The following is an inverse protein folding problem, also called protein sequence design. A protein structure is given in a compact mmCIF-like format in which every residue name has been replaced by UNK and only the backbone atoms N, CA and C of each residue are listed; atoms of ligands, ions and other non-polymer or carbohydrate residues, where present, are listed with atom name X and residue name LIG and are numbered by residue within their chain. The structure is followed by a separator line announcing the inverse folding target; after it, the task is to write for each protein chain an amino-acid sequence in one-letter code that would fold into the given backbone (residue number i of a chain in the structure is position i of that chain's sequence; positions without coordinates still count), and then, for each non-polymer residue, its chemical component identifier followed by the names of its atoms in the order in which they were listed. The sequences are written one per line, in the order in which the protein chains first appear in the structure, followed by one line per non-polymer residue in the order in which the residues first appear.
data_IF_902008056576
#
_entry.id   IF_902008056576
#
_cell.length_a   1.000
_cell.length_b   1.000
_cell.length_c   1.000
_cell.angle_alpha   90.00
_cell.angle_beta   90.00
_cell.angle_gamma   90.00
#
_symmetry.space_group_name_H-M   'P 1'
#
loop_
_entity.id
_entity.type
_entity.pdbx_description
1 polymer ?
#
# COMPACT_ATOMS: atom_id res chain seq x y z
N UNK A 1 23.73 27.36 4.70
CA UNK A 1 22.46 26.23 5.36
C UNK A 1 22.18 25.79 4.06
N UNK A 2 21.72 24.60 3.56
CA UNK A 2 20.86 24.09 2.54
C UNK A 2 19.78 23.75 3.26
N UNK A 3 18.65 23.78 2.91
CA UNK A 3 17.03 23.34 3.48
C UNK A 3 17.00 22.36 4.10
N UNK A 4 16.72 21.92 5.00
CA UNK A 4 16.28 20.37 5.87
C UNK A 4 14.55 19.86 5.00
N UNK A 5 14.17 20.85 4.07
CA UNK A 5 12.94 20.78 3.83
C UNK A 5 12.05 19.73 2.55
N UNK A 6 13.84 19.02 1.97
CA UNK A 6 13.17 18.54 0.75
C UNK A 6 13.33 17.41 0.68
N UNK A 7 14.29 16.78 1.93
CA UNK A 7 14.40 15.09 2.46
C UNK A 7 13.31 14.39 2.71
N UNK A 8 12.35 15.03 3.40
CA UNK A 8 11.34 14.53 4.32
C UNK A 8 10.08 14.07 3.34
N UNK A 9 10.04 15.10 2.40
CA UNK A 9 8.97 14.82 1.08
C UNK A 9 8.65 13.84 0.64
N UNK A 10 10.18 13.46 0.66
CA UNK A 10 10.76 11.82 -0.56
C UNK A 10 10.68 10.81 0.41
N UNK A 11 10.76 10.58 1.67
CA UNK A 11 10.23 9.28 2.60
C UNK A 11 9.05 9.03 2.34
N UNK A 12 7.88 9.49 2.59
CA UNK A 12 6.47 9.66 2.49
C UNK A 12 6.23 8.78 0.81
N UNK A 13 7.04 9.40 -0.10
CA UNK A 13 6.58 9.20 -1.79
C UNK A 13 6.44 7.79 -1.94
N UNK A 14 7.33 6.62 -1.15
CA UNK A 14 7.42 5.81 -1.38
C UNK A 14 6.33 5.10 -0.77
N UNK A 15 6.20 4.56 0.65
CA UNK A 15 5.19 3.76 1.11
C UNK A 15 3.80 4.41 0.83
N UNK A 16 3.86 5.50 -0.20
CA UNK A 16 2.30 5.56 -0.67
C UNK A 16 2.29 5.41 -2.57
N UNK A 17 3.38 4.94 -2.80
CA UNK A 17 3.43 4.43 -4.00
C UNK A 17 2.70 3.05 -3.99
N UNK A 18 2.88 2.49 -3.13
CA UNK A 18 1.94 1.10 -2.20
C UNK A 18 0.65 1.43 -2.13
N UNK A 19 -0.05 2.56 -1.79
CA UNK A 19 -1.29 2.46 -1.21
C UNK A 19 -2.31 3.00 -2.54
N UNK A 20 -1.81 3.03 -3.71
CA UNK A 20 -2.91 3.21 -5.05
C UNK A 20 -4.14 3.02 -4.86
N UNK A 21 -5.25 3.38 -4.43
CA UNK A 21 -6.47 2.58 -4.38
C UNK A 21 -6.29 2.01 -6.25
N UNK A 22 -6.99 1.28 -6.65
CA UNK A 22 -6.67 1.04 -8.25
C UNK A 22 -8.33 1.96 -8.45
N UNK A 23 -7.97 2.32 -9.56
CA UNK A 23 -9.88 3.13 -10.24
C UNK A 23 -10.68 2.01 -10.09
N UNK A 24 -11.92 2.72 -9.85
CA UNK A 24 -13.35 2.19 -9.44
C UNK A 24 -12.88 1.44 -8.61
N UNK A 25 -12.19 1.57 -7.10
CA UNK A 25 -12.32 1.16 -5.83
C UNK A 25 -12.83 1.85 -4.78
N UNK A 26 -13.72 1.59 -3.99
CA UNK A 26 -14.72 1.92 -3.54
C UNK A 26 -14.66 2.76 -2.27
N UNK A 27 -14.88 3.50 -2.03
CA UNK A 27 -14.23 4.60 -1.16
C UNK A 27 -15.17 5.59 -0.54
N UNK A 28 -14.69 5.88 1.33
CA UNK A 28 -15.89 6.81 1.92
C UNK A 28 -14.64 7.73 2.15
N UNK A 29 -15.37 9.12 2.13
CA UNK A 29 -14.02 10.80 2.27
C UNK A 29 -14.63 11.25 3.87
N UNK A 30 -13.47 11.33 4.32
CA UNK A 30 -13.41 12.22 5.83
C UNK A 30 -14.14 12.99 5.52
N UNK A 31 -14.95 13.77 6.40
CA UNK A 31 -15.90 14.91 6.53
C UNK A 31 -17.33 14.96 5.40
N UNK A 32 -17.42 13.59 4.79
CA UNK A 32 -19.03 13.38 4.53
C UNK A 32 -20.09 13.02 5.89
N UNK A 33 -20.68 14.17 5.49
CA UNK A 33 -21.98 14.15 6.36
C UNK A 33 -22.74 13.04 6.68
N UNK A 34 -22.96 12.47 5.67
CA UNK A 34 -23.74 11.36 4.98
C UNK A 34 -23.27 10.10 5.24
N UNK A 35 -22.52 9.34 6.42
CA UNK A 35 -21.79 7.94 6.89
C UNK A 35 -21.95 6.62 5.47
N UNK A 36 -23.07 7.05 4.78
CA UNK A 36 -23.62 5.73 3.76
C UNK A 36 -23.20 6.65 2.49
N UNK A 37 -22.36 7.98 2.25
CA UNK A 37 -21.79 8.54 0.38
C UNK A 37 -21.12 7.48 0.61
N UNK A 38 -20.30 7.00 -0.65
CA UNK A 38 -20.03 5.99 -1.49
C UNK A 38 -19.26 6.69 -2.39
N UNK A 39 -18.30 6.48 -2.71
CA UNK A 39 -17.53 7.39 -4.23
C UNK A 39 -16.53 5.84 -4.83
N UNK A 40 -16.77 6.01 -5.88
CA UNK A 40 -15.61 4.96 -7.11
C UNK A 40 -14.38 6.22 -6.91
N UNK A 41 -13.01 5.48 -6.64
CA UNK A 41 -11.92 6.18 -7.10
C UNK A 41 -11.55 5.99 -8.00
N UNK A 42 -11.07 7.23 -9.37
CA UNK A 42 -10.73 7.16 -10.53
C UNK A 42 -9.04 8.22 -10.27
N UNK A 43 -8.33 7.59 -11.19
CA UNK A 43 -7.09 8.83 -11.06
C UNK A 43 -7.39 9.82 -11.55
N UNK A 44 -6.29 10.96 -10.83
CA UNK A 44 -6.56 12.59 -10.59
C UNK A 44 -6.29 13.16 -12.23
N UNK A 45 -6.99 13.25 -13.00
CA UNK A 45 -6.93 13.87 -14.47
C UNK A 45 -6.04 15.24 -14.46
N UNK A 46 -6.19 15.76 -13.41
CA UNK A 46 -5.26 17.35 -13.13
C UNK A 46 -4.16 17.26 -13.84
N UNK A 47 -3.72 18.72 -14.60
CA UNK A 47 -1.99 18.51 -15.16
C UNK A 47 -1.12 18.24 -14.08
N UNK A 48 -1.35 18.82 -12.80
CA UNK A 48 -0.27 18.27 -12.24
C UNK A 48 -0.17 16.66 -11.60
N UNK A 49 -1.16 16.39 -11.31
CA UNK A 49 -1.10 15.02 -11.17
C UNK A 49 -0.93 13.95 -12.17
N UNK A 50 -1.20 14.61 -13.20
CA UNK A 50 -0.80 13.85 -15.01
C UNK A 50 0.71 13.87 -14.92
N UNK A 51 1.27 14.97 -15.03
CA UNK A 51 2.98 15.61 -14.69
C UNK A 51 3.85 15.28 -13.52
N UNK A 52 2.88 14.38 -12.59
CA UNK A 52 4.07 14.12 -11.22
C UNK A 52 3.85 12.71 -11.84
N UNK A 53 3.10 12.34 -12.00
CA UNK A 53 2.96 10.82 -12.58
C UNK A 53 4.01 10.10 -13.63
N UNK A 54 3.81 10.92 -15.27
CA UNK A 54 4.81 10.83 -16.12
C UNK A 54 6.18 10.88 -15.31
N UNK A 55 6.32 11.79 -14.54
CA UNK A 55 7.73 11.94 -13.93
C UNK A 55 8.15 10.67 -12.93
N UNK A 56 7.22 9.75 -13.01
CA UNK A 56 7.34 8.36 -11.90
C UNK A 56 6.74 9.06 -10.59
N UNK A 57 6.28 10.34 -9.96
CA UNK A 57 5.76 10.22 -8.71
C UNK A 57 4.34 9.48 -8.27
N UNK A 58 4.20 9.83 -7.06
CA UNK A 58 3.08 8.44 -6.84
C UNK A 58 2.04 9.35 -6.60
N UNK A 59 0.48 9.16 -7.16
CA UNK A 59 -0.30 9.21 -7.29
C UNK A 59 -0.83 9.90 -6.18
N UNK A 60 -0.98 11.45 -5.70
CA UNK A 60 -1.39 11.78 -4.50
C UNK A 60 -2.66 12.27 -3.98
N UNK A 61 -3.11 12.34 -5.36
CA UNK A 61 -5.11 12.82 -5.06
C UNK A 61 -5.52 11.79 -6.32
N UNK A 62 -6.93 11.66 -5.91
CA UNK A 62 -7.75 10.67 -6.80
C UNK A 62 -8.64 11.70 -7.15
N UNK A 63 -9.38 11.66 -8.35
CA UNK A 63 -10.96 12.37 -8.74
C UNK A 63 -11.89 11.01 -8.38
N UNK A 64 -13.00 11.47 -7.06
CA UNK A 64 -14.29 10.78 -6.70
C UNK A 64 -15.49 10.87 -7.71
N UNK A 65 -15.84 9.85 -8.05
CA UNK A 65 -17.22 9.59 -9.11
C UNK A 65 -18.07 9.05 -8.06
N UNK A 66 -19.58 9.67 -8.18
CA UNK A 66 -20.54 8.73 -7.38
C UNK A 66 -20.46 7.86 -7.70
N UNK A 67 -21.09 6.48 -7.29
CA UNK A 67 -21.93 5.18 -7.66
C UNK A 67 -22.73 5.30 -8.50
N UNK A 68 -23.75 5.87 -8.31
CA UNK A 68 -24.98 6.52 -9.05
C UNK A 68 -24.93 7.19 -10.47
N UNK A 69 -24.16 7.91 -10.90
CA UNK A 69 -23.82 8.62 -11.81
C UNK A 69 -24.44 9.86 -11.97
N UNK A 70 -25.52 10.08 -10.98
CA UNK A 70 -25.99 11.37 -10.63
C UNK A 70 -25.59 12.60 -10.14
N UNK A 71 -24.14 12.63 -9.25
CA UNK A 71 -23.43 13.49 -8.74
C UNK A 71 -22.24 13.78 -9.22
N UNK A 72 -22.10 15.24 -8.91
CA UNK A 72 -20.01 16.10 -9.72
C UNK A 72 -19.62 15.40 -9.02
N UNK A 73 -18.34 15.02 -9.90
CA UNK A 73 -17.66 13.97 -9.19
C UNK A 73 -16.04 15.67 -7.89
N UNK A 74 -16.02 14.86 -7.29
CA UNK A 74 -15.03 15.66 -6.64
C UNK A 74 -13.54 15.32 -7.11
N UNK A 75 -12.98 16.51 -7.60
CA UNK A 75 -11.77 16.19 -7.91
C UNK A 75 -10.28 16.54 -7.14
N UNK A 76 -9.42 16.34 -7.15
CA UNK A 76 -8.13 16.57 -6.59
C UNK A 76 -8.23 16.47 -4.65
N UNK A 77 -9.05 15.02 -4.53
CA UNK A 77 -9.43 14.84 -3.72
C UNK A 77 -8.05 14.25 -3.18
N UNK A 78 -7.19 14.71 -1.93
CA UNK A 78 -5.93 14.24 -1.08
C UNK A 78 -6.81 12.77 -0.77
N UNK A 79 -5.28 11.43 -1.04
CA UNK A 79 -5.64 9.97 -0.93
C UNK A 79 -5.54 9.62 1.01
N UNK A 80 -5.15 11.10 1.22
CA UNK A 80 -5.50 10.84 2.85
C UNK A 80 -7.16 11.04 3.07
N UNK A 81 -7.81 11.56 2.45
CA UNK A 81 -8.98 12.17 3.11
C UNK A 81 -9.95 10.88 2.91
N UNK A 82 -9.37 9.81 1.82
CA UNK A 82 -10.13 9.08 1.70
C UNK A 82 -10.03 7.77 1.93
N UNK A 83 -11.32 6.48 2.60
CA UNK A 83 -11.16 5.63 3.33
C UNK A 83 -11.51 4.20 2.47
N UNK A 84 -10.86 3.44 1.98
CA UNK A 84 -11.50 1.79 0.78
C UNK A 84 -12.42 1.21 1.92
N UNK A 85 -13.70 1.00 1.21
CA UNK A 85 -14.58 0.29 1.97
C UNK A 85 -14.53 -1.39 0.92
N UNK A 86 -14.93 -2.17 1.34
CA UNK A 86 -14.43 -3.57 0.96
C UNK A 86 -15.36 -3.27 -0.07
N UNK A 87 -15.66 -3.89 -1.25
CA UNK A 87 -16.98 -4.30 -2.41
C UNK A 87 -17.38 -5.45 -1.98
N UNK A 88 -19.01 -5.64 -1.84
CA UNK A 88 -19.63 -6.69 -1.27
C UNK A 88 -19.25 -7.95 -1.88
N UNK A 89 -18.42 -8.04 -2.68
CA UNK A 89 -18.26 -9.24 -3.32
C UNK A 89 -16.57 -9.64 -2.73
N UNK A 90 -15.92 -8.52 -2.31
CA UNK A 90 -14.68 -8.87 -1.62
C UNK A 90 -14.93 -9.37 0.18
N UNK A 91 -16.19 -9.27 -0.11
CA UNK A 91 -16.88 -9.53 1.70
C UNK A 91 -17.30 -10.75 1.69
N UNK A 92 -17.64 -11.41 0.54
CA UNK A 92 -18.20 -12.69 0.25
C UNK A 92 -16.93 -13.93 -0.14
N UNK A 93 -15.99 -12.89 -0.63
CA UNK A 93 -14.84 -14.04 -1.15
C UNK A 93 -14.16 -14.02 -0.15
N UNK A 94 -13.51 -16.06 -0.04
CA UNK A 94 -13.24 -16.49 1.41
C UNK A 94 -11.59 -16.23 1.08
N UNK A 95 -11.43 -15.43 1.98
CA UNK A 95 -10.21 -14.81 2.06
C UNK A 95 -9.42 -15.92 2.61
N UNK A 96 -8.61 -16.75 1.67
CA UNK A 96 -7.69 -17.51 2.36
C UNK A 96 -6.21 -16.46 3.07
N UNK A 97 -6.05 -16.63 4.13
CA UNK A 97 -4.90 -15.81 4.89
C UNK A 97 -3.81 -16.72 4.97
N UNK A 98 -2.61 -15.55 4.55
CA UNK A 98 -1.31 -15.95 4.41
C UNK A 98 -0.72 -15.65 5.41
N UNK A 99 0.36 -16.93 5.73
CA UNK A 99 1.08 -17.41 6.81
C UNK A 99 1.91 -16.19 6.79
N UNK A 100 2.51 -15.92 7.70
CA UNK A 100 4.08 -15.01 7.85
C UNK A 100 4.83 -15.25 7.30
N UNK A 101 5.10 -16.52 7.54
CA UNK A 101 6.21 -17.54 6.63
C UNK A 101 6.24 -17.24 4.94
N UNK A 102 5.17 -17.38 4.19
CA UNK A 102 4.79 -17.02 2.81
C UNK A 102 5.02 -15.20 3.05
N UNK A 103 4.39 -14.55 3.37
CA UNK A 103 4.75 -12.89 3.70
C UNK A 103 5.80 -12.58 3.67
N UNK A 104 7.14 -13.44 4.24
CA UNK A 104 8.42 -13.52 4.40
C UNK A 104 8.85 -13.57 3.11
N UNK A 105 8.56 -14.70 2.83
CA UNK A 105 8.57 -15.05 0.70
C UNK A 105 8.84 -14.36 0.00
N UNK A 106 7.44 -13.81 -0.13
CA UNK A 106 7.20 -12.93 -0.90
C UNK A 106 7.62 -11.50 -0.84
N UNK A 107 7.83 -10.90 0.39
CA UNK A 107 8.48 -9.67 0.66
C UNK A 107 9.65 -9.62 -0.22
N UNK A 108 10.97 -11.20 0.82
CA UNK A 108 11.86 -11.21 -0.06
C UNK A 108 12.27 -11.40 -1.72
N UNK A 109 11.33 -11.87 -2.26
CA UNK A 109 11.31 -11.78 -3.33
C UNK A 109 10.81 -10.44 -4.26
N UNK A 110 9.72 -9.52 -3.59
CA UNK A 110 9.33 -8.37 -4.37
C UNK A 110 11.09 -7.15 -3.72
N UNK A 111 11.30 -7.04 -2.83
CA UNK A 111 12.32 -6.41 -2.41
C UNK A 111 13.79 -6.73 -3.22
N UNK A 112 14.21 -8.21 -4.00
CA UNK A 112 14.81 -7.90 -4.60
C UNK A 112 14.69 -8.14 -6.15
N UNK A 113 13.42 -7.82 -6.52
CA UNK A 113 12.85 -7.52 -7.76
C UNK A 113 13.27 -5.69 -7.76
N UNK A 114 12.74 -4.87 -7.04
CA UNK A 114 12.83 -3.90 -6.93
C UNK A 114 14.09 -3.30 -6.30
N UNK A 115 14.97 -3.72 -5.58
CA UNK A 115 15.80 -3.54 -5.57
C UNK A 115 17.12 -4.31 -6.03
N UNK A 116 17.45 -4.44 -7.45
CA UNK A 116 18.51 -5.26 -7.93
C UNK A 116 19.76 -5.29 -7.24
N UNK A 117 20.61 -6.25 -6.96
CA UNK A 117 22.63 -6.53 -6.41
C UNK A 117 22.46 -6.16 -4.79
N UNK A 118 20.96 -6.36 -4.10
CA UNK A 118 21.11 -5.56 -2.73
C UNK A 118 20.94 -7.09 -1.95
N UNK A 119 21.34 -7.10 -0.86
CA UNK A 119 21.04 -8.40 -0.33
C UNK A 119 20.38 -8.31 0.96
N UNK A 120 18.99 -8.70 1.04
CA UNK A 120 17.75 -8.37 1.99
C UNK A 120 18.18 -10.23 2.43
N UNK A 121 17.80 -9.85 3.94
CA UNK A 121 17.39 -11.01 5.14
C UNK A 121 15.86 -10.44 5.62
N UNK A 122 14.94 -11.20 5.15
CA UNK A 122 13.29 -11.05 5.69
C UNK A 122 13.50 -12.15 6.68
N UNK A 123 12.88 -12.33 7.69
CA UNK A 123 12.61 -13.30 8.60
C UNK A 123 11.35 -12.59 9.73
N UNK A 124 10.49 -13.90 9.77
CA UNK A 124 9.49 -13.89 10.44
C UNK A 124 9.62 -14.20 12.29
N UNK A 125 9.07 -13.21 13.07
CA UNK A 125 9.29 -13.43 14.88
C UNK A 125 8.88 -14.60 15.24
N UNK A 126 8.93 -15.24 16.11
CA UNK A 126 8.55 -16.32 16.71
C UNK A 126 7.48 -15.93 17.93
N UNK A 127 7.14 -17.36 18.81
CA UNK A 127 6.20 -16.86 20.16
C UNK A 127 4.98 -16.10 19.57
N UNK A 128 5.06 -14.59 20.53
CA UNK A 128 4.21 -13.83 20.69
C UNK A 128 4.33 -12.33 19.16
N UNK A 129 5.67 -12.87 18.92
CA UNK A 129 5.78 -11.52 17.51
C UNK A 129 5.69 -12.26 15.95
N UNK A 130 4.57 -13.62 16.32
CA UNK A 130 4.48 -14.63 15.01
C UNK A 130 4.35 -13.91 13.55
N UNK A 131 3.41 -12.84 14.13
CA UNK A 131 3.34 -11.77 12.97
C UNK A 131 4.03 -10.73 12.63
N UNK A 132 4.96 -10.74 12.95
CA UNK A 132 6.18 -9.49 12.90
C UNK A 132 7.23 -10.24 11.76
N UNK A 133 7.34 -9.37 11.14
CA UNK A 133 8.71 -9.29 9.77
C UNK A 133 9.68 -8.32 10.50
N UNK A 134 10.84 -9.14 10.13
CA UNK A 134 12.00 -8.02 10.16
C UNK A 134 12.56 -8.38 9.29
N UNK A 135 13.36 -7.28 8.15
CA UNK A 135 13.92 -7.05 7.11
C UNK A 135 15.69 -6.38 7.60
N UNK A 136 16.48 -7.07 7.04
CA UNK A 136 17.94 -6.14 7.17
C UNK A 136 18.56 -6.50 5.67
N UNK A 137 19.16 -5.07 5.51
CA UNK A 137 20.36 -5.10 4.27
C UNK A 137 21.36 -4.06 4.94
N UNK A 138 22.35 -4.06 3.77
CA UNK A 138 23.20 -3.55 4.06
C UNK A 138 23.48 -2.45 2.12
N UNK A 139 23.73 -1.38 2.62
CA UNK A 139 23.96 -0.85 1.00
C UNK A 139 22.69 -0.47 0.50
N UNK A 140 22.67 0.52 -0.57
CA UNK A 140 21.44 0.71 -1.69
C UNK A 140 20.86 1.18 -1.03
N UNK A 141 19.29 1.00 -1.20
CA UNK A 141 18.41 1.70 -0.38
C UNK A 141 17.95 2.39 0.61
N UNK A 142 17.42 3.68 0.84
CA UNK A 142 17.37 3.77 2.20
C UNK A 142 16.22 2.75 3.16
N UNK A 143 16.07 3.43 3.93
CA UNK A 143 15.29 2.65 5.22
C UNK A 143 13.43 2.82 4.31
N UNK A 144 13.25 4.23 3.86
CA UNK A 144 12.09 4.33 3.86
C UNK A 144 11.57 3.96 2.02
N UNK A 145 12.42 4.04 1.32
CA UNK A 145 12.40 3.15 -0.16
C UNK A 145 12.01 1.64 0.45
N UNK A 146 12.55 0.97 1.15
CA UNK A 146 12.71 -0.57 1.71
C UNK A 146 10.77 -0.17 2.40
N UNK A 147 10.98 0.30 2.98
CA UNK A 147 9.86 0.63 4.18
C UNK A 147 8.54 0.56 3.27
N UNK A 148 8.70 1.35 1.25
CA UNK A 148 7.80 1.73 0.61
C UNK A 148 7.33 0.27 -0.04
N UNK A 149 8.40 -0.45 -0.56
CA UNK A 149 8.24 -1.67 -1.18
C UNK A 149 6.94 -2.69 0.03
N UNK A 150 7.36 -2.86 1.50
CA UNK A 150 7.01 -3.35 2.65
C UNK A 150 5.41 -3.10 2.82
N UNK A 151 5.19 -2.22 2.16
CA UNK A 151 3.84 -1.23 3.02
C UNK A 151 3.14 -1.76 2.36
N UNK A 152 2.45 -2.34 1.16
CA UNK A 152 1.39 -3.49 0.75
C UNK A 152 1.27 -4.99 1.60
N UNK A 153 2.12 -5.02 2.52
CA UNK A 153 2.31 -6.12 2.98
C UNK A 153 1.65 -5.73 4.87
N UNK A 154 1.41 -4.75 5.23
CA UNK A 154 0.31 -3.97 6.04
C UNK A 154 -0.91 -3.49 5.67
N UNK A 155 -1.30 -3.22 4.32
CA UNK A 155 -2.47 -2.77 4.34
C UNK A 155 -3.73 -3.66 5.18
N UNK A 156 -4.95 -2.65 5.86
CA UNK A 156 -5.47 -2.85 6.36
C UNK A 156 -6.90 -2.62 6.34
N UNK A 157 -8.09 -2.71 6.66
CA UNK A 157 -9.15 -1.98 6.25
C UNK A 157 -9.48 -1.19 7.96
N UNK A 158 -8.57 -1.67 9.19
CA UNK A 158 -9.31 -0.74 10.38
C UNK A 158 -8.32 0.72 10.69
N UNK A 159 -6.95 0.65 9.84
CA UNK A 159 -6.27 1.70 10.44
C UNK A 159 -5.83 2.61 8.84
N UNK A 160 -6.29 3.84 9.04
CA UNK A 160 -5.95 4.84 8.43
C UNK A 160 -4.75 5.59 7.98
N UNK A 161 -4.30 5.12 6.95
CA UNK A 161 -3.02 5.18 6.34
C UNK A 161 -2.16 3.64 5.92
N UNK A 162 -2.74 2.50 6.49
CA UNK A 162 -2.48 1.15 5.63
C UNK A 162 -3.79 0.81 5.56
N UNK A 163 -4.27 1.21 3.77
CA UNK A 163 -5.29 0.85 3.04
C UNK A 163 -5.00 -0.29 2.45
N UNK A 164 -6.11 -1.17 2.60
CA UNK A 164 -6.71 -2.48 1.33
C UNK A 164 -5.70 -3.44 1.51
N UNK A 165 -5.73 -4.11 1.91
CA UNK A 165 -5.07 -5.59 2.04
C UNK A 165 -5.43 -6.12 0.32
N UNK A 166 -4.17 -5.88 -0.41
CA UNK A 166 -4.59 -6.57 -1.75
C UNK A 166 -4.07 -8.40 -1.67
N UNK A 167 -5.10 -9.26 -1.41
CA UNK A 167 -4.74 -10.56 -2.10
C UNK A 167 -3.42 -10.74 -2.85
N UNK A 168 -2.09 -11.23 -2.57
CA UNK A 168 -1.07 -10.88 -2.43
C UNK A 168 -0.79 -12.43 -3.60
N UNK A 169 -0.37 -12.92 -4.47
CA UNK A 169 0.01 -14.22 -4.62
C UNK A 169 1.47 -14.65 -4.55
N UNK A 170 2.04 -15.95 -3.93
CA UNK A 170 2.58 -16.12 -3.38
C UNK A 170 3.21 -18.05 -3.74
N UNK A 171 4.60 -18.01 -4.73
CA UNK A 171 4.67 -19.11 -4.68
C UNK A 171 5.37 -20.04 -3.70
N UNK A 172 5.53 -21.13 -3.43
CA UNK A 172 5.64 -22.04 -1.91
C UNK A 172 6.05 -22.92 -2.68
N UNK A 173 6.98 -24.08 -2.40
CA UNK A 173 6.61 -25.47 -3.17
C UNK A 173 6.47 -25.36 -4.47
N UNK A 174 6.17 -24.58 -5.18
CA UNK A 174 5.82 -25.02 -6.77
C UNK A 174 3.94 -24.99 -6.85
N UNK A 175 3.52 -24.14 -5.71
CA UNK A 175 2.33 -24.03 -5.24
C UNK A 175 1.93 -22.53 -5.24
N UNK A 176 0.73 -22.20 -5.87
CA UNK A 176 0.35 -20.94 -5.91
C UNK A 176 -0.25 -20.42 -4.71
N UNK A 177 -0.42 -19.66 -3.45
CA UNK A 177 -0.97 -19.56 -2.56
C UNK A 177 -1.71 -18.24 -3.18
N UNK A 178 -3.17 -17.53 -2.98
CA UNK A 178 -3.42 -16.78 -3.23
C UNK A 178 -4.20 -15.90 -1.86
N UNK A 179 -3.73 -14.80 -1.33
CA UNK A 179 -4.24 -14.43 -0.09
C UNK A 179 -4.13 -13.21 0.00
N UNK A 180 -5.04 -12.65 1.57
CA UNK A 180 -4.20 -11.86 2.57
C UNK A 180 -3.54 -12.01 3.18
N UNK A 181 -2.02 -11.17 3.07
CA UNK A 181 -0.90 -11.55 4.40
C UNK A 181 -1.59 -11.17 5.83
N UNK A 182 -1.09 -12.00 6.88
CA UNK A 182 -1.45 -11.89 8.16
C UNK A 182 0.07 -10.79 8.59
N UNK A 183 0.33 -9.89 8.28
CA UNK A 183 1.75 -9.02 8.93
C UNK A 183 0.99 -8.07 10.00
N UNK A 184 1.57 -7.91 10.83
CA UNK A 184 1.21 -6.73 11.89
C UNK A 184 2.14 -5.30 12.07
N UNK A 185 3.35 -6.21 11.55
CA UNK A 185 4.38 -4.94 11.68
C UNK A 185 5.22 -5.75 10.11
N UNK A 186 6.24 -4.45 10.01
CA UNK A 186 7.82 -4.96 9.15
C UNK A 186 8.50 -3.89 9.68
N UNK A 187 9.35 -4.98 10.33
CA UNK A 187 10.71 -3.76 11.15
C UNK A 187 11.63 -3.89 10.40
N UNK A 188 12.20 -2.38 9.90
CA UNK A 188 13.64 -2.19 8.92
C UNK A 188 14.47 -1.63 10.02
N UNK A 189 16.15 -2.71 9.43
CA UNK A 189 17.14 -2.62 10.28
C UNK A 189 18.09 -2.49 9.00
N UNK A 190 18.99 -1.48 9.08
CA UNK A 190 19.69 -1.22 7.86
C UNK A 190 21.40 -1.39 8.30
N UNK A 191 21.88 -2.10 8.12
CA UNK A 191 23.63 -2.29 8.33
C UNK A 191 24.40 -0.99 7.85
#
# INVERSE_FOLDING_TARGET
MPSTSTLTASRFLAAYLALRLPSGTWVRRAGDAASSRMWAVQDCGCPDCVHAAALGAPASHYELRALGGASAALTHVSHTAVVPVPDPDEIFERRTMLTPKAAATHLRRLLRYTFPGVRFSVRRGRGTDRYRLMVRWSGGPGRDEVGAAAAPLLADYATPGRRRPRPIAVQHFGHTHIGTPMVDEVRLERR
#
